data_IF_331745326932
#
_entry.id   IF_331745326932
#
_cell.length_a   1.000
_cell.length_b   1.000
_cell.length_c   1.000
_cell.angle_alpha   90.00
_cell.angle_beta   90.00
_cell.angle_gamma   90.00
#
_symmetry.space_group_name_H-M   'P 1'
#
loop_
_entity.id
_entity.type
_entity.pdbx_description
1 polymer ?
#
# COMPACT_ATOMS: atom_id res chain seq x y z
N UNK A 1 17.66 2.65 19.35
CA UNK A 1 16.54 2.86 20.06
C UNK A 1 15.42 3.31 18.83
N UNK A 2 14.52 3.04 18.82
CA UNK A 2 13.65 3.83 17.85
C UNK A 2 13.62 4.94 17.62
N UNK A 3 13.60 6.45 16.87
CA UNK A 3 13.24 7.57 17.35
C UNK A 3 11.82 7.87 17.45
N UNK A 4 11.34 8.70 17.93
CA UNK A 4 10.23 8.84 18.55
C UNK A 4 9.22 9.59 17.36
N UNK A 5 8.35 9.53 17.37
CA UNK A 5 7.21 10.12 16.06
C UNK A 5 7.16 11.18 16.37
N UNK A 6 7.44 12.19 17.41
CA UNK A 6 7.77 13.52 17.78
C UNK A 6 8.33 14.09 17.08
N UNK A 7 9.50 13.44 16.75
CA UNK A 7 11.15 14.42 15.85
C UNK A 7 10.84 14.22 14.52
N UNK A 8 9.76 13.69 14.33
CA UNK A 8 9.77 13.32 12.56
C UNK A 8 8.78 14.61 12.42
N UNK A 9 9.30 16.00 12.47
CA UNK A 9 8.61 17.13 12.18
C UNK A 9 8.72 18.08 10.48
N UNK A 10 8.46 18.87 10.62
CA UNK A 10 8.31 19.18 8.88
C UNK A 10 9.18 19.89 9.27
N UNK A 11 10.75 20.57 9.92
CA UNK A 11 12.32 21.06 9.76
C UNK A 11 12.62 20.12 9.89
N UNK A 12 12.72 18.73 10.23
CA UNK A 12 13.69 17.85 10.06
C UNK A 12 12.89 16.98 8.75
N UNK A 13 12.45 16.93 8.08
CA UNK A 13 11.93 17.00 6.65
C UNK A 13 12.74 16.86 5.54
N UNK A 14 12.96 15.75 5.33
CA UNK A 14 14.60 16.03 3.90
C UNK A 14 15.32 15.62 4.95
N UNK A 15 16.76 15.22 4.08
CA UNK A 15 17.70 14.84 4.21
C UNK A 15 18.16 13.33 3.79
N UNK A 16 16.93 12.97 3.43
CA UNK A 16 17.14 11.25 2.73
C UNK A 16 16.12 11.61 1.38
N UNK A 17 15.67 10.41 0.48
CA UNK A 17 15.00 10.37 0.21
C UNK A 17 14.65 9.28 -0.70
N UNK A 18 13.14 8.58 -0.25
CA UNK A 18 12.88 7.18 -0.70
C UNK A 18 11.87 7.86 -2.27
N UNK A 19 11.71 6.72 -2.56
CA UNK A 19 10.68 6.33 -3.90
C UNK A 19 8.93 6.99 -3.18
N UNK A 20 8.15 7.78 -4.08
CA UNK A 20 7.08 7.98 -3.79
C UNK A 20 5.94 7.37 -3.13
N UNK A 21 6.34 5.82 -3.86
CA UNK A 21 5.42 4.35 -3.79
C UNK A 21 6.25 3.58 -3.75
N UNK A 22 5.81 2.29 -3.32
CA UNK A 22 6.46 0.79 -3.24
C UNK A 22 5.29 0.02 -3.05
N UNK A 23 5.53 -1.71 -3.05
CA UNK A 23 4.47 -2.60 -2.86
C UNK A 23 5.13 -3.11 -1.21
N UNK A 24 4.52 -3.71 -0.73
CA UNK A 24 4.71 -4.64 0.26
C UNK A 24 5.99 -6.04 -0.12
N UNK A 25 6.92 -5.76 0.28
CA UNK A 25 8.07 -6.85 -0.04
C UNK A 25 8.54 -6.63 -0.95
N UNK A 26 8.77 -5.04 -1.80
CA UNK A 26 9.25 -4.36 -2.43
C UNK A 26 10.99 -4.08 -1.58
N UNK A 27 11.78 -4.20 -2.79
CA UNK A 27 13.37 -3.76 -2.16
C UNK A 27 13.12 -2.37 -3.33
N UNK A 28 13.11 -1.07 -2.13
CA UNK A 28 13.40 0.07 -2.70
C UNK A 28 14.99 0.88 -2.04
N UNK A 29 15.46 1.66 -2.83
CA UNK A 29 16.70 2.42 -2.68
C UNK A 29 16.15 3.41 -2.08
N UNK A 30 16.87 4.07 -1.03
CA UNK A 30 17.22 5.10 -0.65
C UNK A 30 18.48 5.95 0.01
N UNK A 31 18.11 7.33 -0.96
CA UNK A 31 18.68 8.76 -0.98
C UNK A 31 19.49 8.81 0.22
N UNK A 32 20.43 8.38 1.20
CA UNK A 32 20.86 9.04 2.50
C UNK A 32 21.73 10.23 2.05
N UNK A 33 22.52 10.37 1.13
CA UNK A 33 23.83 11.16 0.77
C UNK A 33 25.00 10.90 0.73
N UNK A 34 25.64 11.46 -0.05
CA UNK A 34 27.64 11.00 -0.01
C UNK A 34 28.36 11.31 1.02
N UNK A 35 27.87 12.42 1.81
CA UNK A 35 28.06 12.57 3.33
C UNK A 35 28.56 11.70 4.22
N UNK A 36 27.24 10.56 4.06
CA UNK A 36 27.34 9.48 5.04
C UNK A 36 27.70 8.13 4.26
N UNK A 37 28.44 8.16 2.74
CA UNK A 37 28.89 7.07 2.71
C UNK A 37 30.15 6.13 3.84
N UNK A 38 29.99 5.03 3.64
CA UNK A 38 30.55 4.49 4.71
C UNK A 38 30.27 4.52 6.20
N UNK A 39 29.15 4.82 6.30
CA UNK A 39 28.14 5.02 7.80
C UNK A 39 27.58 3.85 7.65
N UNK A 40 26.87 3.16 8.97
CA UNK A 40 26.19 2.62 9.62
C UNK A 40 25.09 3.47 9.32
N UNK A 41 23.77 2.91 9.14
CA UNK A 41 22.48 3.68 9.10
C UNK A 41 21.58 2.56 8.99
N UNK A 42 20.28 3.01 10.46
CA UNK A 42 19.25 1.95 10.56
C UNK A 42 18.41 3.02 10.01
N UNK A 43 17.38 2.31 9.31
CA UNK A 43 16.07 2.57 8.23
C UNK A 43 14.88 2.09 8.69
N UNK A 44 13.95 2.88 9.01
CA UNK A 44 12.62 2.62 9.99
C UNK A 44 11.33 2.80 8.73
N UNK A 45 10.60 2.49 8.76
CA UNK A 45 9.05 2.34 8.64
C UNK A 45 8.15 2.86 10.02
N UNK A 46 7.68 4.10 9.53
CA UNK A 46 6.69 4.85 10.67
C UNK A 46 4.90 4.65 9.94
N UNK A 47 4.50 3.35 10.72
CA UNK A 47 2.91 3.76 11.19
C UNK A 47 2.83 2.85 12.62
N UNK A 48 3.55 2.00 12.54
CA UNK A 48 4.20 1.98 14.03
C UNK A 48 5.74 1.80 13.50
N UNK A 49 6.03 2.02 14.89
CA UNK A 49 7.97 2.57 14.58
C UNK A 49 8.73 0.97 14.34
N UNK A 50 9.07 0.48 13.39
CA UNK A 50 9.66 -0.87 12.55
C UNK A 50 10.78 -0.39 12.15
N UNK A 51 12.21 -1.22 12.45
CA UNK A 51 13.24 -1.09 12.28
C UNK A 51 12.64 -2.07 10.72
N UNK A 52 13.36 -1.73 9.63
CA UNK A 52 13.28 -2.57 8.31
C UNK A 52 14.40 -2.58 7.50
N UNK A 53 15.43 -2.23 7.83
CA UNK A 53 16.89 -2.22 7.89
C UNK A 53 17.67 -1.98 8.20
N UNK A 54 19.47 -1.97 8.36
CA UNK A 54 20.31 -1.73 9.56
C UNK A 54 21.47 -2.22 8.05
N UNK A 55 22.14 -0.83 7.55
CA UNK A 55 23.10 -0.92 5.92
C UNK A 55 24.25 0.19 6.28
N UNK A 56 25.14 -0.39 5.59
CA UNK A 56 26.03 0.16 5.49
C UNK A 56 26.12 1.21 4.21
N UNK A 57 25.99 2.93 4.21
CA UNK A 57 25.35 3.73 2.84
C UNK A 57 26.65 3.05 2.08
N UNK A 58 26.57 2.69 1.13
CA UNK A 58 27.09 2.77 -0.53
C UNK A 58 28.02 3.80 -0.91
N UNK A 59 28.95 4.01 -1.89
CA UNK A 59 29.28 4.99 -1.96
C UNK A 59 29.05 5.95 -2.88
N UNK A 60 27.81 5.77 -3.19
CA UNK A 60 26.85 7.40 -4.52
C UNK A 60 26.13 7.57 -3.36
N UNK A 61 25.95 7.08 -2.00
CA UNK A 61 25.00 8.14 -1.19
C UNK A 61 23.92 7.22 -0.55
N UNK A 62 23.77 5.72 -1.22
CA UNK A 62 22.87 4.87 -1.29
C UNK A 62 22.36 3.67 -0.48
N UNK A 63 21.27 3.46 0.16
CA UNK A 63 20.65 2.08 1.13
C UNK A 63 19.78 1.32 0.21
N UNK A 64 19.59 0.11 0.41
CA UNK A 64 18.43 -0.97 -0.26
C UNK A 64 17.80 -1.52 1.00
N UNK A 65 17.03 -1.63 1.39
CA UNK A 65 15.95 -1.82 2.01
C UNK A 65 14.69 -2.51 1.37
N UNK A 66 14.14 -3.59 1.92
CA UNK A 66 13.03 -3.90 1.48
C UNK A 66 11.98 -3.53 2.62
N UNK A 67 10.64 -3.80 1.83
CA UNK A 67 9.64 -2.93 2.57
C UNK A 67 9.25 -4.36 3.44
N UNK A 68 8.63 -4.29 4.20
CA UNK A 68 7.94 -6.06 4.96
C UNK A 68 6.89 -6.21 4.21
N UNK A 69 6.58 -7.70 3.81
CA UNK A 69 5.52 -7.91 2.78
C UNK A 69 4.21 -8.05 3.55
N UNK A 70 4.48 -7.94 5.06
CA UNK A 70 2.77 -7.81 5.81
C UNK A 70 2.31 -6.13 5.97
N UNK A 71 3.07 -5.40 5.90
CA UNK A 71 3.31 -3.77 5.75
C UNK A 71 1.81 -3.55 5.28
N UNK A 72 1.11 -2.95 5.90
CA UNK A 72 -0.46 -1.91 5.53
C UNK A 72 -0.30 -1.22 4.37
N UNK A 73 -0.75 -1.39 3.00
CA UNK A 73 -1.47 -0.69 2.46
C UNK A 73 -1.95 0.59 3.12
N UNK A 74 -1.25 1.64 2.49
CA UNK A 74 -1.45 3.35 3.26
C UNK A 74 -0.36 4.18 3.23
N UNK A 75 -0.52 5.25 3.50
CA UNK A 75 0.71 6.18 3.52
C UNK A 75 1.08 6.09 5.52
N UNK A 76 2.86 6.21 4.91
CA UNK A 76 3.90 5.99 5.53
C UNK A 76 4.75 6.59 6.12
N UNK A 77 5.87 7.06 6.75
CA UNK A 77 6.68 7.88 6.82
C UNK A 77 8.28 6.75 7.03
N UNK A 78 9.17 6.99 5.98
CA UNK A 78 10.62 6.38 5.91
C UNK A 78 11.04 7.50 7.01
N UNK A 79 11.93 6.55 7.55
CA UNK A 79 12.82 7.75 8.79
C UNK A 79 14.50 6.77 8.33
N UNK A 80 15.12 7.44 8.56
CA UNK A 80 16.89 6.92 8.65
C UNK A 80 17.57 7.75 9.82
N UNK A 81 18.15 6.89 10.87
CA UNK A 81 18.95 7.12 11.76
C UNK A 81 20.13 6.97 11.61
N UNK A 82 21.24 7.40 12.57
CA UNK A 82 22.81 6.93 12.56
C UNK A 82 22.66 5.84 13.28
N UNK A 83 23.65 5.17 13.46
CA UNK A 83 23.79 4.23 14.28
C UNK A 83 23.81 4.45 15.88
N UNK A 84 23.83 5.58 16.41
CA UNK A 84 23.83 6.17 17.74
C UNK A 84 22.26 6.87 17.97
N UNK A 85 21.32 6.37 16.50
CA UNK A 85 20.18 6.63 17.02
C UNK A 85 19.95 8.26 16.62
N UNK A 86 20.63 9.41 16.21
CA UNK A 86 20.49 10.24 15.74
C UNK A 86 19.62 10.62 14.31
N UNK A 87 18.93 10.92 14.52
CA UNK A 87 17.99 11.55 12.63
C UNK A 87 18.64 12.06 11.87
N UNK A 88 18.67 11.34 10.84
CA UNK A 88 19.64 11.99 9.56
C UNK A 88 18.67 12.67 8.64
N UNK A 89 17.24 11.97 8.37
CA UNK A 89 16.22 12.42 7.76
C UNK A 89 14.95 11.93 7.86
N UNK A 90 13.81 12.31 7.12
CA UNK A 90 12.52 11.09 6.47
C UNK A 90 12.33 11.75 5.04
N UNK A 91 11.26 10.93 5.28
CA UNK A 91 10.65 10.81 3.34
C UNK A 91 9.24 10.30 3.57
N UNK A 92 8.24 10.89 3.14
CA UNK A 92 6.62 9.67 3.00
C UNK A 92 6.60 8.59 1.81
N UNK A 93 5.94 8.01 2.40
CA UNK A 93 5.96 6.69 1.18
C UNK A 93 4.79 6.51 1.45
N UNK A 94 3.80 5.99 0.12
CA UNK A 94 3.08 5.39 -0.12
C UNK A 94 3.19 3.94 -0.12
N UNK A 95 2.64 2.92 0.63
CA UNK A 95 2.75 1.13 0.62
C UNK A 95 1.46 0.78 -0.23
N UNK A 96 1.78 0.18 -1.43
CA UNK A 96 0.64 -0.66 -2.25
C UNK A 96 0.45 -2.22 -1.61
N UNK A 97 -0.81 -2.55 -1.02
CA UNK A 97 -0.90 -3.86 -1.64
C UNK A 97 -0.27 -4.69 -2.70
N UNK A 98 0.58 -6.03 -2.34
CA UNK A 98 0.86 -6.37 -3.49
C UNK A 98 -0.05 -7.14 -4.01
N UNK A 99 0.59 -7.92 -5.46
CA UNK A 99 -0.72 -8.02 -6.21
C UNK A 99 -2.10 -9.33 -5.77
N UNK A 100 -1.91 -9.21 -5.03
CA UNK A 100 -3.40 -9.68 -4.28
C UNK A 100 -4.30 -8.06 -4.17
N UNK A 101 -5.02 -8.35 -5.59
CA UNK A 101 -6.18 -7.38 -6.22
C UNK A 101 -6.75 -7.45 -4.65
N UNK A 102 -7.26 -6.05 -4.53
CA UNK A 102 -8.42 -6.20 -3.02
C UNK A 102 -9.55 -7.26 -3.79
N UNK A 103 -9.51 -8.21 -3.09
CA UNK A 103 -10.25 -8.85 -2.36
C UNK A 103 -12.06 -8.44 -1.92
N UNK A 104 -12.19 -6.84 -2.43
CA UNK A 104 -13.41 -5.83 -2.87
C UNK A 104 -14.28 -6.53 -3.59
N UNK A 105 -14.06 -7.86 -4.52
CA UNK A 105 -14.91 -8.00 -5.46
C UNK A 105 -16.32 -9.48 -4.55
N UNK A 106 -15.86 -8.94 -3.34
CA UNK A 106 -16.80 -9.50 -2.60
C UNK A 106 -17.01 -9.29 -0.74
N UNK A 107 -16.31 -8.37 -0.50
CA UNK A 107 -16.80 -8.02 0.94
C UNK A 107 -17.52 -6.64 0.99
N UNK A 108 -18.17 -6.28 0.66
CA UNK A 108 -19.21 -4.93 0.48
C UNK A 108 -20.55 -4.83 0.31
N UNK A 109 -21.28 -6.46 -0.92
CA UNK A 109 -22.50 -6.16 -0.63
C UNK A 109 -23.09 -7.97 -0.92
N UNK A 110 -24.34 -8.00 0.64
CA UNK A 110 -24.18 -9.34 1.01
C UNK A 110 -24.71 -10.52 -0.02
N UNK A 111 -24.80 -11.09 0.76
CA UNK A 111 -25.68 -12.48 0.59
C UNK A 111 -26.51 -12.32 -0.77
N UNK A 112 -27.04 -11.24 -1.47
CA UNK A 112 -27.72 -11.41 -2.81
C UNK A 112 -27.20 -11.29 -4.16
N UNK A 113 -25.56 -11.36 -3.99
CA UNK A 113 -25.57 -11.26 -5.63
C UNK A 113 -25.36 -12.34 -6.37
N UNK A 114 -25.79 -13.83 -5.56
CA UNK A 114 -26.27 -15.24 -6.53
C UNK A 114 -27.90 -14.33 -6.73
N UNK A 115 -28.80 -13.61 -6.54
CA UNK A 115 -29.70 -13.57 -6.96
C UNK A 115 -30.51 -12.55 -7.73
N UNK A 116 -29.31 -12.00 -8.08
CA UNK A 116 -29.34 -11.10 -9.48
C UNK A 116 -29.19 -12.10 -10.85
N UNK A 117 -29.20 -12.93 -10.73
CA UNK A 117 -28.61 -14.00 -11.88
C UNK A 117 -30.16 -14.66 -12.35
N UNK A 118 -30.33 -15.02 -11.15
CA UNK A 118 -31.84 -15.83 -11.01
C UNK A 118 -32.94 -14.43 -11.36
N UNK A 119 -32.79 -13.25 -11.27
CA UNK A 119 -34.38 -12.24 -11.09
C UNK A 119 -34.04 -12.02 -12.37
N UNK A 120 -33.18 -11.71 -13.55
CA UNK A 120 -32.77 -11.34 -14.71
C UNK A 120 -33.06 -12.37 -15.56
N UNK A 121 -33.47 -13.86 -15.24
CA UNK A 121 -34.15 -15.06 -16.30
C UNK A 121 -35.17 -15.05 -15.66
N UNK A 122 -36.09 -15.04 -14.39
CA UNK A 122 -37.68 -14.74 -14.38
C UNK A 122 -38.65 -13.81 -15.11
N UNK A 123 -37.65 -12.38 -15.03
CA UNK A 123 -38.28 -11.22 -16.23
C UNK A 123 -38.50 -11.73 -17.21
N UNK A 124 -37.55 -12.08 -17.52
CA UNK A 124 -38.05 -12.50 -19.18
C UNK A 124 -39.06 -13.39 -19.33
N UNK A 125 -39.38 -14.00 -18.76
CA UNK A 125 -40.71 -15.43 -18.78
C UNK A 125 -42.00 -14.65 -18.91
N UNK A 126 -41.96 -13.77 -18.25
CA UNK A 126 -43.25 -13.68 -18.19
C UNK A 126 -43.55 -12.66 -19.15
N UNK A 127 -42.46 -11.70 -19.56
CA UNK A 127 -42.83 -10.45 -21.14
C UNK A 127 -43.73 -11.69 -21.84
N UNK A 128 -42.73 -12.92 -22.07
CA UNK A 128 -42.97 -13.58 -23.28
C UNK A 128 -44.62 -14.50 -23.47
N UNK A 129 -45.21 -14.96 -21.96
CA UNK A 129 -45.92 -15.78 -21.80
C UNK A 129 -47.43 -14.31 -22.36
N UNK A 130 -46.90 -13.24 -21.67
CA UNK A 130 -47.95 -12.39 -22.12
C UNK A 130 -48.51 -11.81 -23.52
N UNK A 131 -47.72 -11.97 -24.09
CA UNK A 131 -47.82 -11.71 -25.61
C UNK A 131 -48.70 -12.52 -26.12
N UNK A 132 -48.45 -13.91 -26.00
CA UNK A 132 -49.04 -15.29 -26.90
C UNK A 132 -50.22 -15.60 -26.31
N UNK A 133 -50.72 -14.71 -25.15
CA UNK A 133 -52.19 -14.84 -24.54
C UNK A 133 -52.69 -13.83 -24.92
N UNK A 134 -52.51 -12.83 -26.16
CA UNK A 134 -53.03 -11.49 -26.76
C UNK A 134 -53.61 -12.07 -28.05
N UNK A 135 -52.49 -13.13 -28.47
CA UNK A 135 -52.57 -12.79 -29.78
C UNK A 135 -53.59 -14.39 -30.33
N UNK A 136 -54.15 -14.87 -28.83
CA UNK A 136 -55.14 -16.13 -28.68
C UNK A 136 -56.40 -15.60 -28.53
N UNK A 137 -56.80 -14.46 -28.18
CA UNK A 137 -58.38 -13.69 -28.05
C UNK A 137 -58.42 -12.74 -29.15
N UNK A 138 -58.01 -13.28 -30.38
CA UNK A 138 -58.51 -12.39 -31.43
C UNK A 138 -58.52 -13.16 -32.52
N UNK A 139 -59.35 -14.49 -32.40
CA UNK A 139 -59.87 -14.98 -33.46
C UNK A 139 -60.78 -15.73 -32.73
#
# INVERSE_FOLDING_TARGET
MAPSESVLTEANRGGVSAPASARAGETITVTVGTASAGDTVNVWLFSEPTLIGTAVVAADGTVRVTIPADTVAGAHRLAVTAADGTLIGWSPITITADGQLAFTGAAGMGAGALVAFLLLAAGAGVLVVRRRRRAAAAE
#
